data_IF_441028548769
#
_entry.id   IF_441028548769
#
_cell.length_a   1.000
_cell.length_b   1.000
_cell.length_c   1.000
_cell.angle_alpha   90.00
_cell.angle_beta   90.00
_cell.angle_gamma   90.00
#
_symmetry.space_group_name_H-M   'P 1'
#
loop_
_entity.id
_entity.type
_entity.pdbx_description
1 polymer ?
#
# COMPACT_ATOMS: atom_id res chain seq x y z
N UNK A 1 -9.45 -4.10 17.13
CA UNK A 1 -8.78 -5.42 17.20
C UNK A 1 -7.84 -5.38 15.94
N UNK A 2 -6.27 -5.14 16.90
CA UNK A 2 -5.13 -5.66 16.44
C UNK A 2 -5.15 -7.04 16.64
N UNK A 3 -5.30 -7.74 14.60
CA UNK A 3 -5.13 -9.23 15.04
C UNK A 3 -3.52 -9.26 15.79
N UNK A 4 -3.52 -10.43 16.40
CA UNK A 4 -2.61 -11.28 16.01
C UNK A 4 -1.80 -11.40 15.24
N UNK A 5 -0.93 -10.60 14.71
CA UNK A 5 -0.67 -10.38 13.68
C UNK A 5 1.11 -10.26 14.66
N UNK A 6 1.10 -11.84 15.13
CA UNK A 6 2.09 -11.92 15.88
C UNK A 6 3.28 -12.02 14.98
N UNK A 7 3.98 -11.13 15.17
CA UNK A 7 5.60 -10.97 14.86
C UNK A 7 6.14 -10.57 13.92
N UNK A 8 5.16 -9.61 13.37
CA UNK A 8 6.56 -8.74 12.12
C UNK A 8 7.37 -7.56 13.20
N UNK A 9 7.07 -7.38 14.66
CA UNK A 9 7.66 -6.38 14.93
C UNK A 9 8.94 -6.67 15.57
N UNK A 10 10.17 -6.65 14.93
CA UNK A 10 11.11 -7.35 15.34
C UNK A 10 11.14 -6.28 16.36
N UNK A 11 11.69 -6.72 17.70
CA UNK A 11 11.98 -5.91 18.69
C UNK A 11 13.12 -4.87 18.32
N UNK A 12 13.11 -4.12 17.06
CA UNK A 12 14.02 -2.68 16.30
C UNK A 12 13.80 -1.67 17.34
N UNK A 13 15.03 -0.92 17.80
CA UNK A 13 14.65 0.09 18.21
C UNK A 13 13.47 1.04 17.68
N UNK A 14 12.54 2.09 18.55
CA UNK A 14 11.56 2.91 17.84
C UNK A 14 11.94 3.88 17.18
N UNK A 15 11.72 3.64 15.83
CA UNK A 15 12.32 4.64 14.42
C UNK A 15 12.01 5.76 15.17
N UNK A 16 11.23 6.55 15.53
CA UNK A 16 10.71 7.48 15.96
C UNK A 16 11.20 8.32 17.07
N UNK A 17 12.15 9.39 16.93
CA UNK A 17 13.01 10.32 17.32
C UNK A 17 12.26 10.58 18.80
N UNK A 18 13.05 9.97 19.90
CA UNK A 18 13.16 10.39 21.40
C UNK A 18 12.23 11.63 21.59
N UNK A 19 12.50 12.93 20.99
CA UNK A 19 11.74 13.73 21.45
C UNK A 19 10.18 14.16 20.67
N UNK A 20 9.78 13.48 19.65
CA UNK A 20 8.78 12.93 19.31
C UNK A 20 7.64 12.18 19.44
N UNK A 21 8.29 11.20 20.45
CA UNK A 21 7.40 9.79 21.30
C UNK A 21 6.00 10.13 21.69
N UNK A 22 5.97 11.26 22.43
CA UNK A 22 4.50 11.92 23.06
C UNK A 22 4.05 12.82 22.57
N UNK A 23 4.32 12.89 21.11
CA UNK A 23 3.66 14.12 20.13
C UNK A 23 2.21 13.44 19.83
N UNK A 24 1.51 14.66 20.43
CA UNK A 24 -0.21 14.08 20.31
C UNK A 24 -0.51 13.38 19.21
N UNK A 25 0.27 13.90 17.63
CA UNK A 25 0.06 13.45 16.61
C UNK A 25 -0.10 11.61 16.53
N UNK A 26 1.33 11.19 17.34
CA UNK A 26 1.85 10.10 17.08
C UNK A 26 0.97 9.08 17.90
N UNK A 27 0.23 9.41 19.20
CA UNK A 27 0.16 8.61 20.25
C UNK A 27 -0.76 8.31 19.71
N UNK A 28 -0.96 6.57 20.05
CA UNK A 28 -2.30 5.77 19.54
C UNK A 28 -2.94 6.19 18.16
N UNK A 29 -2.33 7.20 17.31
CA UNK A 29 -2.74 7.11 15.70
C UNK A 29 -1.93 6.63 14.80
N UNK A 30 -2.21 6.73 13.71
CA UNK A 30 -1.64 6.07 12.03
C UNK A 30 -0.86 7.56 11.68
N UNK A 31 0.12 7.96 11.52
CA UNK A 31 0.67 8.98 10.96
C UNK A 31 1.60 8.44 9.83
N UNK A 32 0.84 8.55 8.68
CA UNK A 32 1.63 8.07 7.43
C UNK A 32 2.61 9.69 6.84
N UNK A 33 3.59 8.95 6.91
CA UNK A 33 4.59 10.65 6.23
C UNK A 33 4.65 10.31 4.80
N UNK A 34 5.19 11.83 3.81
CA UNK A 34 5.33 11.89 2.34
C UNK A 34 6.90 11.82 2.41
N UNK A 35 7.48 10.58 1.51
CA UNK A 35 9.19 10.74 0.86
C UNK A 35 9.66 12.37 1.57
N UNK A 36 10.82 12.37 1.77
CA UNK A 36 11.77 13.61 2.34
C UNK A 36 11.93 14.08 0.42
N UNK A 37 12.34 13.54 -0.08
CA UNK A 37 11.95 14.65 -1.64
C UNK A 37 10.93 14.69 -2.59
N UNK A 38 9.68 14.02 -2.06
CA UNK A 38 8.28 14.57 -2.17
C UNK A 38 7.84 15.89 -1.62
N UNK A 39 7.58 15.66 0.01
CA UNK A 39 7.53 16.60 0.96
C UNK A 39 8.58 17.89 0.50
N UNK A 40 9.63 17.89 0.46
CA UNK A 40 10.82 19.19 -0.06
C UNK A 40 9.83 19.21 -1.68
N UNK A 41 9.77 18.60 -2.40
CA UNK A 41 9.27 19.10 -3.99
C UNK A 41 8.20 19.99 -3.37
N UNK A 42 7.33 19.45 -2.83
CA UNK A 42 5.66 20.26 -2.73
C UNK A 42 6.30 21.65 -1.92
N UNK A 43 6.85 21.25 -0.74
CA UNK A 43 7.40 22.96 0.31
C UNK A 43 7.92 23.80 -0.40
N UNK A 44 8.56 23.31 -1.97
CA UNK A 44 9.58 24.51 -2.88
C UNK A 44 8.64 25.25 -3.58
N UNK A 45 7.33 24.49 -3.91
CA UNK A 45 6.88 24.52 -5.20
C UNK A 45 5.40 25.37 -4.50
N UNK A 46 4.76 25.18 -3.16
CA UNK A 46 3.65 25.67 -2.69
C UNK A 46 4.34 27.02 -1.50
N UNK A 47 6.02 27.06 -1.23
CA UNK A 47 6.37 28.17 -0.61
C UNK A 47 6.62 27.85 1.38
N UNK A 48 7.42 27.53 2.00
CA UNK A 48 7.73 26.85 3.38
C UNK A 48 6.83 27.93 4.38
N UNK A 49 6.86 29.20 3.94
CA UNK A 49 5.58 30.25 4.84
C UNK A 49 4.29 29.92 4.97
N UNK A 50 3.87 29.09 3.80
CA UNK A 50 2.88 28.64 4.18
C UNK A 50 1.91 27.81 5.07
N UNK A 51 3.18 26.74 5.10
CA UNK A 51 2.54 25.62 5.99
C UNK A 51 2.88 25.95 7.69
N UNK A 52 1.69 25.38 7.83
CA UNK A 52 1.95 25.35 10.01
C UNK A 52 3.82 25.07 9.99
N UNK A 53 4.56 25.52 10.91
CA UNK A 53 5.53 25.74 10.99
C UNK A 53 6.18 24.43 11.77
N UNK A 54 5.61 24.01 12.81
CA UNK A 54 5.38 22.76 13.80
C UNK A 54 5.35 21.70 12.95
N UNK A 55 4.60 21.71 12.34
CA UNK A 55 3.96 20.29 11.68
C UNK A 55 5.27 20.02 10.49
N UNK A 56 5.30 21.05 9.97
CA UNK A 56 6.28 20.93 8.97
C UNK A 56 7.25 20.07 9.37
N UNK A 57 8.16 21.30 10.53
CA UNK A 57 9.47 20.34 11.32
C UNK A 57 9.26 19.12 11.78
N UNK A 58 8.07 18.66 12.34
CA UNK A 58 7.71 17.26 12.67
C UNK A 58 7.55 16.14 11.38
N UNK A 59 6.75 16.62 10.57
CA UNK A 59 7.22 16.06 9.08
C UNK A 59 8.26 16.06 8.77
N UNK A 60 9.20 16.79 8.16
CA UNK A 60 10.37 16.49 7.54
C UNK A 60 11.22 15.38 8.42
N UNK A 61 11.63 15.54 9.98
CA UNK A 61 12.22 14.51 11.01
C UNK A 61 11.44 13.07 10.76
N UNK A 62 10.01 13.05 10.91
CA UNK A 62 9.51 11.63 10.65
C UNK A 62 9.73 11.15 9.48
N UNK A 63 9.43 11.98 8.52
CA UNK A 63 9.67 11.44 6.42
C UNK A 63 11.32 10.68 6.59
N UNK A 64 12.20 11.51 6.88
CA UNK A 64 13.41 11.47 7.20
C UNK A 64 13.61 9.88 7.96
N UNK A 65 13.15 9.91 9.23
CA UNK A 65 13.32 8.81 9.83
C UNK A 65 12.46 7.27 9.48
N UNK A 66 11.68 7.91 8.79
CA UNK A 66 10.78 6.85 7.78
C UNK A 66 11.43 5.92 6.57
N UNK A 67 12.31 6.86 5.34
CA UNK A 67 13.11 6.57 4.99
C UNK A 67 12.38 7.20 3.18
N UNK A 68 12.84 6.18 2.45
CA UNK A 68 12.38 6.52 0.91
C UNK A 68 10.94 6.05 0.36
N UNK A 69 10.51 5.41 1.61
CA UNK A 69 9.15 4.92 1.44
C UNK A 69 8.81 3.36 0.76
N UNK A 70 10.21 2.89 0.30
CA UNK A 70 10.07 1.53 -0.62
C UNK A 70 9.41 0.09 0.77
N UNK A 71 9.70 0.33 1.87
CA UNK A 71 9.41 -0.66 2.55
C UNK A 71 8.67 0.18 3.94
N UNK A 72 8.88 1.32 4.55
CA UNK A 72 8.01 1.42 5.44
C UNK A 72 7.15 2.70 5.05
N UNK A 73 5.40 3.20 5.68
CA UNK A 73 5.22 4.73 5.19
C UNK A 73 4.82 5.53 6.04
N UNK A 74 5.04 4.97 7.54
CA UNK A 74 4.89 5.84 8.66
C UNK A 74 4.53 5.09 10.12
N UNK A 75 4.14 5.60 11.02
CA UNK A 75 4.05 4.97 12.07
C UNK A 75 3.18 4.78 12.50
N UNK A 76 2.58 3.76 13.97
CA UNK A 76 1.78 3.92 14.47
C UNK A 76 2.33 3.33 15.58
N UNK A 77 1.83 3.50 17.19
CA UNK A 77 2.07 3.66 18.39
C UNK A 77 3.27 3.46 18.63
N UNK A 78 4.46 4.50 17.93
CA UNK A 78 6.07 3.98 18.32
C UNK A 78 6.60 3.44 17.25
N UNK A 79 6.02 2.14 16.41
CA UNK A 79 6.31 1.46 15.31
C UNK A 79 6.14 2.31 14.15
N UNK A 80 7.38 1.46 12.95
CA UNK A 80 6.94 1.47 11.83
C UNK A 80 5.44 1.03 10.84
N UNK A 81 5.40 1.54 10.30
CA UNK A 81 4.12 1.01 9.22
C UNK A 81 5.15 0.08 8.50
N UNK A 82 5.14 -1.13 8.13
CA UNK A 82 5.88 -1.62 7.25
C UNK A 82 5.00 -2.01 6.05
N UNK A 83 5.41 -1.36 4.89
CA UNK A 83 4.18 -1.92 3.54
C UNK A 83 5.25 -1.17 2.05
N UNK A 84 5.32 -2.51 1.38
CA UNK A 84 6.27 -2.22 0.36
C UNK A 84 5.26 -1.95 -1.29
N UNK A 85 4.02 -1.92 -0.95
CA UNK A 85 2.92 -1.95 -2.37
C UNK A 85 2.62 -0.59 -2.33
N UNK A 86 3.18 0.52 -1.86
CA UNK A 86 2.95 1.96 -1.99
C UNK A 86 4.17 2.63 -2.96
N UNK A 87 5.48 1.95 -3.33
CA UNK A 87 6.43 2.57 -4.39
C UNK A 87 7.14 1.23 -4.15
N UNK A 88 7.85 1.01 -5.38
CA UNK A 88 8.59 0.04 -6.32
C UNK A 88 9.85 -0.01 -5.28
N UNK A 89 9.69 -1.35 -5.12
CA UNK A 89 11.72 -1.33 -4.57
C UNK A 89 12.52 -0.79 -5.19
N UNK A 90 13.08 0.38 -5.01
CA UNK A 90 14.61 0.63 -5.80
C UNK A 90 15.52 -0.31 -5.08
N UNK A 91 15.82 -1.10 -5.96
CA UNK A 91 16.76 -1.91 -6.15
C UNK A 91 18.26 -1.49 -5.56
N UNK A 92 19.06 -1.39 -4.50
CA UNK A 92 20.05 -0.75 -4.54
C UNK A 92 21.10 -0.89 -5.66
N UNK A 93 22.17 -0.22 -5.94
CA UNK A 93 23.03 -0.46 -7.10
C UNK A 93 24.14 -1.53 -5.93
N UNK A 94 24.16 -2.28 -7.11
CA UNK A 94 25.36 -3.73 -6.63
C UNK A 94 25.89 -2.76 -5.97
N UNK A 95 26.98 -2.85 -5.36
CA UNK A 95 28.32 -2.55 -4.91
C UNK A 95 29.05 -3.79 -4.83
N UNK A 96 30.25 -3.29 -5.98
CA UNK A 96 31.28 -4.25 -6.53
C UNK A 96 32.36 -4.82 -5.65
N UNK A 97 32.73 -3.71 -4.37
CA UNK A 97 33.42 -3.86 -3.51
C UNK A 97 32.60 -5.12 -2.34
N UNK A 98 31.41 -4.70 -2.01
CA UNK A 98 30.69 -5.59 -1.52
C UNK A 98 30.86 -7.58 -2.26
N UNK A 99 30.74 -7.82 -3.45
CA UNK A 99 30.94 -8.91 -3.97
C UNK A 99 32.63 -9.03 -3.84
N UNK A 100 33.34 -8.44 -4.05
CA UNK A 100 34.70 -8.99 -3.39
C UNK A 100 35.10 -8.99 -2.38
N UNK A 101 34.46 -8.46 -1.46
CA UNK A 101 34.80 -8.65 -0.04
C UNK A 101 34.19 -10.11 0.13
N UNK A 102 33.12 -10.65 -0.26
CA UNK A 102 32.28 -12.20 0.14
C UNK A 102 32.96 -13.01 -0.91
N UNK A 103 34.44 -12.62 -1.55
CA UNK A 103 35.13 -13.69 -2.67
C UNK A 103 33.92 -14.00 -3.86
N UNK A 104 33.16 -13.49 -4.12
CA UNK A 104 32.37 -13.23 -5.44
C UNK A 104 32.83 -12.59 -6.77
N UNK A 105 32.60 -12.95 -7.80
CA UNK A 105 32.71 -12.32 -8.99
C UNK A 105 31.68 -11.96 -9.51
N UNK A 106 32.27 -10.09 -9.42
CA UNK A 106 31.07 -8.84 -9.79
C UNK A 106 30.33 -8.91 -10.82
N UNK A 107 30.96 -9.50 -11.86
CA UNK A 107 29.85 -10.06 -13.23
C UNK A 107 28.75 -11.02 -13.26
N UNK A 108 29.11 -12.24 -12.03
CA UNK A 108 28.29 -13.28 -11.86
C UNK A 108 27.43 -12.63 -11.00
N UNK A 109 27.58 -12.01 -10.07
CA UNK A 109 26.32 -11.44 -8.87
C UNK A 109 25.81 -10.16 -9.64
N UNK A 110 26.37 -9.14 -10.59
CA UNK A 110 25.42 -8.65 -11.31
C UNK A 110 24.72 -9.32 -12.10
N UNK A 111 25.11 -10.27 -12.93
CA UNK A 111 23.88 -11.29 -14.50
C UNK A 111 23.12 -11.98 -12.85
N UNK A 112 23.45 -12.16 -11.86
CA UNK A 112 22.28 -12.90 -10.66
C UNK A 112 21.10 -11.65 -10.11
N UNK A 113 21.64 -10.69 -9.95
CA UNK A 113 20.77 -9.53 -9.34
C UNK A 113 19.95 -9.18 -10.84
N UNK A 114 20.58 -8.77 -11.96
CA UNK A 114 19.77 -8.88 -12.95
C UNK A 114 18.71 -9.77 -13.49
N UNK A 115 19.15 -11.18 -13.50
CA UNK A 115 18.32 -12.20 -13.65
C UNK A 115 16.94 -12.26 -12.37
N UNK A 116 17.54 -12.11 -11.01
CA UNK A 116 16.40 -12.05 -9.91
C UNK A 116 15.54 -10.84 -9.95
N UNK A 117 16.13 -9.65 -10.57
CA UNK A 117 15.18 -8.15 -10.88
C UNK A 117 14.58 -8.05 -11.66
N UNK A 118 14.94 -9.04 -12.87
CA UNK A 118 13.98 -9.60 -14.63
C UNK A 118 13.55 -10.51 -14.32
N UNK A 119 13.47 -11.51 -13.28
CA UNK A 119 12.26 -12.87 -13.95
C UNK A 119 11.08 -12.55 -13.11
N UNK A 120 10.58 -12.32 -12.19
CA UNK A 120 9.67 -11.87 -11.51
C UNK A 120 9.13 -10.74 -10.44
N UNK A 121 10.19 -10.71 -9.59
CA UNK A 121 10.19 -9.64 -7.89
C UNK A 121 9.53 -8.48 -8.76
N UNK A 122 10.06 -7.38 -9.21
CA UNK A 122 9.31 -6.21 -9.94
C UNK A 122 8.44 -6.16 -10.61
N UNK A 123 8.06 -7.36 -11.80
CA UNK A 123 6.82 -7.95 -12.38
C UNK A 123 5.64 -7.80 -11.33
N UNK A 124 5.97 -8.99 -10.26
CA UNK A 124 5.28 -9.16 -9.66
C UNK A 124 4.82 -7.81 -8.50
N UNK A 125 5.77 -7.36 -8.35
CA UNK A 125 5.09 -5.96 -7.71
C UNK A 125 4.53 -4.88 -7.92
N UNK A 126 5.03 -5.08 -9.81
CA UNK A 126 3.91 -4.07 -10.32
C UNK A 126 2.62 -4.28 -10.66
N UNK A 127 2.11 -5.61 -10.54
CA UNK A 127 0.94 -6.08 -10.47
C UNK A 127 -0.11 -6.25 -9.43
N UNK A 128 0.37 -6.08 -8.54
CA UNK A 128 0.45 -5.99 -6.70
C UNK A 128 0.22 -4.62 -6.69
N UNK A 129 0.79 -3.72 -6.77
CA UNK A 129 0.72 -2.33 -6.62
C UNK A 129 -0.54 -1.71 -7.45
N UNK A 130 -0.68 -1.91 -8.99
CA UNK A 130 -1.76 -1.76 -9.63
C UNK A 130 -2.74 -2.27 -9.24
N UNK A 131 -2.84 -3.31 -8.72
CA UNK A 131 -4.07 -4.10 -7.87
C UNK A 131 -4.90 -3.27 -6.96
N UNK A 132 -4.00 -2.67 -6.01
CA UNK A 132 -3.65 -1.71 -4.64
C UNK A 132 -4.39 -0.51 -5.35
N UNK A 133 -3.76 -0.09 -6.49
CA UNK A 133 -4.39 0.97 -7.19
C UNK A 133 -5.83 0.99 -7.77
N UNK A 134 -5.82 0.11 -8.61
CA UNK A 134 -7.50 -0.26 -9.31
C UNK A 134 -8.54 -0.67 -7.81
N UNK A 135 -7.75 -1.01 -6.53
CA UNK A 135 -8.64 -1.48 -5.40
C UNK A 135 -9.16 0.38 -4.62
N UNK A 136 -8.23 1.00 -4.78
CA UNK A 136 -8.46 1.81 -4.28
C UNK A 136 -8.86 2.83 -5.36
N UNK A 137 -9.34 2.84 -5.96
CA UNK A 137 -10.44 3.05 -7.12
C UNK A 137 -11.54 2.54 -7.10
N UNK A 138 -11.71 1.48 -6.41
CA UNK A 138 -12.82 0.84 -6.93
C UNK A 138 -14.03 0.86 -5.54
N UNK A 139 -15.13 1.95 -5.76
CA UNK A 139 -16.19 2.35 -5.00
C UNK A 139 -16.41 0.86 -4.19
N UNK A 140 -16.99 0.16 -4.73
CA UNK A 140 -17.47 -1.11 -3.93
C UNK A 140 -16.46 -1.57 -3.32
N UNK A 141 -15.15 -2.12 -2.77
CA UNK A 141 -14.52 -2.18 -2.10
C UNK A 141 -13.98 -0.98 -1.27
N UNK A 142 -13.89 0.21 -1.30
CA UNK A 142 -13.84 0.99 -0.81
C UNK A 142 -14.99 1.40 0.07
N UNK A 143 -15.71 1.06 -0.22
CA UNK A 143 -17.29 1.18 0.71
C UNK A 143 -17.76 0.01 1.85
N UNK A 144 -17.09 -1.50 0.99
CA UNK A 144 -17.02 -2.42 2.19
C UNK A 144 -15.92 -2.14 3.46
N UNK A 145 -14.57 -1.27 3.12
CA UNK A 145 -13.87 -1.21 4.07
C UNK A 145 -14.12 -0.35 5.01
N UNK A 146 -14.89 0.47 4.68
CA UNK A 146 -15.07 1.91 5.54
C UNK A 146 -16.50 1.06 6.35
N UNK A 147 -17.15 0.41 6.61
CA UNK A 147 -18.19 -0.43 6.82
C UNK A 147 -17.20 -1.35 7.98
N UNK A 148 -16.01 -2.04 7.24
CA UNK A 148 -15.35 -2.70 8.26
C UNK A 148 -15.39 -2.09 8.95
N UNK A 149 -14.50 -1.20 8.81
CA UNK A 149 -13.54 0.31 10.26
C UNK A 149 -14.35 1.01 10.74
N UNK A 150 -15.72 0.91 10.34
CA UNK A 150 -16.97 2.10 11.26
C UNK A 150 -17.70 1.08 12.13
N UNK A 151 -18.00 -0.69 11.65
CA UNK A 151 -18.54 -1.25 12.66
C UNK A 151 -17.10 -1.60 13.95
N UNK A 152 -15.85 -2.19 13.53
CA UNK A 152 -14.78 -1.84 14.29
C UNK A 152 -14.86 -0.80 15.27
N UNK A 153 -14.82 0.72 14.80
CA UNK A 153 -14.30 1.23 15.60
C UNK A 153 -15.37 2.19 17.20
N UNK A 154 -16.69 1.88 16.42
CA UNK A 154 -17.78 2.19 18.27
C UNK A 154 -16.97 0.77 19.08
N UNK A 155 -16.12 0.39 18.92
CA UNK A 155 -15.76 -0.47 20.14
C UNK A 155 -14.22 -0.33 20.29
N UNK A 156 -13.52 1.52 21.25
CA UNK A 156 -13.10 1.52 21.86
C UNK A 156 -12.45 0.04 22.45
N UNK A 157 -10.69 -0.15 22.11
CA UNK A 157 -10.01 -1.32 22.65
C UNK A 157 -10.37 -1.24 24.10
N UNK A 158 -11.52 -0.22 24.90
CA UNK A 158 -11.73 -0.64 26.29
C UNK A 158 -13.35 -1.32 26.63
N UNK A 159 -13.70 -1.32 25.45
CA UNK A 159 -14.94 -1.79 25.23
C UNK A 159 -14.77 -3.19 25.52
N UNK A 160 -15.23 -3.82 26.80
CA UNK A 160 -15.41 -5.29 26.82
C UNK A 160 -16.34 -5.92 25.47
N UNK A 161 -15.57 -5.82 24.58
CA UNK A 161 -16.32 -6.58 23.45
C UNK A 161 -16.58 -7.79 24.49
N UNK A 162 -18.41 -8.72 23.98
CA UNK A 162 -18.35 -10.11 24.01
C UNK A 162 -17.47 -10.95 23.44
N UNK A 163 -17.17 -11.90 23.68
CA UNK A 163 -16.35 -12.88 22.97
C UNK A 163 -17.04 -13.18 21.29
N UNK A 164 -18.19 -13.05 21.34
CA UNK A 164 -19.14 -13.56 20.01
C UNK A 164 -18.74 -12.03 19.29
N UNK A 165 -19.17 -11.09 19.71
CA UNK A 165 -19.05 -9.71 19.03
C UNK A 165 -17.57 -9.36 18.07
N UNK A 166 -16.47 -10.23 19.13
CA UNK A 166 -15.23 -10.42 18.85
C UNK A 166 -14.87 -11.49 17.13
N UNK A 167 -15.85 -12.75 17.60
CA UNK A 167 -15.74 -13.70 16.42
C UNK A 167 -16.13 -13.25 15.53
N UNK A 168 -17.30 -12.42 15.16
CA UNK A 168 -17.82 -12.15 14.23
C UNK A 168 -17.43 -10.90 13.28
N UNK A 169 -16.50 -10.33 14.31
CA UNK A 169 -16.16 -9.15 13.33
C UNK A 169 -14.68 -9.58 12.83
N UNK A 170 -14.37 -10.55 13.46
CA UNK A 170 -13.10 -11.71 12.77
C UNK A 170 -13.71 -12.19 11.16
N UNK A 171 -14.51 -12.88 11.46
CA UNK A 171 -15.54 -13.58 10.24
C UNK A 171 -15.71 -12.37 9.11
N UNK A 172 -16.13 -11.42 9.43
CA UNK A 172 -16.32 -10.39 8.62
C UNK A 172 -15.14 -10.01 7.50
N UNK A 173 -14.23 -9.57 8.65
CA UNK A 173 -12.91 -8.88 8.37
C UNK A 173 -11.96 -10.40 7.35
N UNK A 174 -12.17 -11.69 7.69
CA UNK A 174 -11.68 -12.61 7.10
C UNK A 174 -12.54 -12.84 5.63
N UNK A 175 -13.90 -12.53 5.89
CA UNK A 175 -14.84 -12.47 4.35
C UNK A 175 -14.33 -12.36 3.54
N UNK A 176 -14.17 -10.35 3.81
CA UNK A 176 -13.61 -9.47 3.40
C UNK A 176 -12.06 -9.47 2.72
N UNK A 177 -11.12 -10.09 3.52
CA UNK A 177 -10.02 -10.44 3.42
C UNK A 177 -10.05 -11.44 1.69
N UNK A 178 -11.01 -12.92 1.81
CA UNK A 178 -11.13 -14.06 0.56
C UNK A 178 -11.71 -12.92 -0.35
N UNK A 179 -13.37 -11.98 0.16
CA UNK A 179 -13.45 -11.60 -1.14
C UNK A 179 -12.82 -10.92 -2.15
N UNK A 180 -11.74 -10.13 -1.84
CA UNK A 180 -10.66 -8.65 -2.28
C UNK A 180 -9.27 -10.03 -2.39
N UNK A 181 -9.28 -11.02 -2.48
CA UNK A 181 -7.73 -11.56 -2.16
C UNK A 181 -6.66 -10.88 -2.44
N UNK A 182 -6.91 -10.64 -0.93
CA UNK A 182 -5.71 -10.10 0.16
C UNK A 182 -4.91 -10.85 1.14
N UNK A 183 -4.05 -10.68 1.39
CA UNK A 183 -3.31 -11.45 2.63
C UNK A 183 -3.65 -10.29 3.88
N UNK A 184 -3.83 -9.36 3.83
CA UNK A 184 -4.22 -8.53 5.07
C UNK A 184 -4.19 -6.88 4.38
N UNK A 185 -4.63 -6.52 5.86
CA UNK A 185 -4.34 -4.88 5.78
C UNK A 185 -3.54 -4.25 6.33
N UNK A 186 -2.59 -3.87 6.49
CA UNK A 186 -1.76 -3.71 7.28
C UNK A 186 -2.04 -2.23 7.83
N UNK A 187 -3.08 -1.29 7.59
CA UNK A 187 -3.61 -0.27 8.01
C UNK A 187 -4.39 0.26 7.10
N UNK A 188 -5.36 1.05 7.48
CA UNK A 188 -6.88 1.37 6.83
C UNK A 188 -6.18 2.65 4.91
N UNK A 189 -6.96 1.42 4.09
CA UNK A 189 -6.28 2.09 3.10
C UNK A 189 -5.05 1.46 2.52
N UNK A 190 -4.44 0.91 3.07
CA UNK A 190 -3.02 -0.44 2.88
C UNK A 190 -3.15 -1.91 2.47
N UNK A 191 -4.26 -2.18 1.35
CA UNK A 191 -4.17 -3.48 1.07
C UNK A 191 -3.19 -3.99 0.58
N UNK A 192 -2.73 -5.54 1.27
CA UNK A 192 -1.59 -6.17 0.85
C UNK A 192 -2.41 -7.33 0.41
N UNK A 193 -1.80 -7.43 -1.08
CA UNK A 193 -2.71 -8.53 -1.82
C UNK A 193 -1.78 -9.56 -1.89
N UNK A 194 -2.99 -11.09 -1.94
CA UNK A 194 -2.14 -12.15 -2.03
C UNK A 194 -1.06 -12.39 -3.16
N UNK A 195 0.40 -12.58 -2.75
CA UNK A 195 1.10 -13.15 -3.72
C UNK A 195 1.27 -14.72 -3.60
N UNK A 196 2.11 -14.89 -5.20
CA UNK A 196 2.13 -16.41 -5.44
C UNK A 196 2.93 -17.05 -4.25
N UNK A 197 2.50 -18.05 -4.02
CA UNK A 197 3.25 -19.03 -3.19
C UNK A 197 3.64 -19.77 -3.89
N UNK A 198 5.25 -19.56 -4.12
CA UNK A 198 6.54 -20.71 -4.61
C UNK A 198 6.39 -21.33 -3.18
N UNK A 199 6.34 -22.87 -3.81
CA UNK A 199 6.61 -24.03 -2.53
C UNK A 199 7.51 -24.04 -1.54
N UNK A 200 8.66 -23.02 -1.92
CA UNK A 200 9.48 -23.11 -0.47
C UNK A 200 9.40 -22.41 0.54
N UNK A 201 7.97 -21.96 0.74
CA UNK A 201 7.42 -20.78 2.25
C UNK A 201 6.47 -21.61 3.38
N UNK A 202 6.27 -22.30 3.21
CA UNK A 202 5.65 -23.01 3.88
C UNK A 202 6.10 -23.75 5.20
N UNK A 203 5.39 -23.94 6.09
CA UNK A 203 5.55 -24.48 7.39
C UNK A 203 5.29 -25.58 7.54
N UNK A 204 6.22 -26.27 7.80
CA UNK A 204 6.58 -28.07 7.80
C UNK A 204 5.43 -28.80 8.01
N UNK A 205 4.10 -28.55 8.59
CA UNK A 205 3.66 -29.46 8.37
C UNK A 205 2.39 -29.49 8.02
N UNK A 206 1.73 -28.35 7.07
CA UNK A 206 1.87 -28.09 5.53
C UNK A 206 2.10 -28.98 4.07
N UNK A 207 3.14 -28.99 4.27
CA UNK A 207 3.67 -29.50 3.59
C UNK A 207 4.04 -30.99 3.31
N UNK A 208 3.67 -31.62 4.51
CA UNK A 208 3.84 -33.01 4.49
C UNK A 208 2.89 -33.81 3.50
N UNK A 209 1.58 -32.82 3.79
CA UNK A 209 0.39 -33.57 2.95
C UNK A 209 0.30 -33.10 1.69
N UNK A 210 1.01 -32.09 1.12
CA UNK A 210 1.07 -31.60 -0.41
C UNK A 210 2.37 -32.61 -1.05
N UNK A 211 3.03 -33.41 -0.10
CA UNK A 211 4.34 -34.20 -0.55
C UNK A 211 3.94 -35.20 -0.65
N UNK A 212 2.94 -35.93 -0.09
CA UNK A 212 2.52 -37.38 -0.41
C UNK A 212 1.17 -37.59 -2.06
N UNK A 213 1.21 -36.43 -2.32
CA UNK A 213 -0.17 -36.87 -3.60
C UNK A 213 0.81 -35.66 -4.91
N UNK A 214 1.06 -34.32 -4.51
CA UNK A 214 1.77 -33.87 -5.82
C UNK A 214 2.10 -32.30 -5.35
N UNK A 215 2.04 -30.95 -6.31
CA UNK A 215 2.71 -30.14 -5.77
C UNK A 215 1.44 -28.87 -6.12
N UNK A 216 1.59 -27.90 -5.10
CA UNK A 216 0.29 -26.92 -4.77
C UNK A 216 0.99 -25.80 -5.42
N UNK A 217 0.49 -25.45 -6.42
CA UNK A 217 0.59 -23.73 -7.08
C UNK A 217 -0.16 -22.88 -6.49
N UNK A 218 -0.41 -22.13 -5.64
CA UNK A 218 -1.00 -21.31 -5.18
C UNK A 218 -0.54 -19.48 -6.37
N UNK A 219 -1.26 -19.61 -7.41
CA UNK A 219 -1.34 -18.51 -7.90
C UNK A 219 -2.95 -17.49 -7.95
N UNK A 220 -2.60 -16.40 -6.91
CA UNK A 220 -3.80 -15.59 -6.86
C UNK A 220 -4.67 -15.82 -8.44
N UNK A 221 -5.56 -15.50 -8.27
CA UNK A 221 -6.67 -15.06 -9.45
C UNK A 221 -6.32 -13.53 -10.05
N UNK A 222 -5.76 -12.79 -9.54
CA UNK A 222 -5.64 -11.27 -9.29
C UNK A 222 -3.72 -11.48 -10.36
N UNK A 223 -3.13 -12.12 -10.31
CA UNK A 223 -1.92 -12.05 -10.99
C UNK A 223 -1.91 -12.64 -12.63
N UNK A 224 -1.16 -12.43 -13.12
CA UNK A 224 -1.30 -12.74 -14.96
C UNK A 224 -0.59 -14.34 -14.94
N UNK A 225 -1.26 -15.29 -15.61
CA UNK A 225 -0.16 -16.27 -15.65
C UNK A 225 0.85 -16.35 -16.69
N UNK A 226 1.80 -16.83 -16.74
CA UNK A 226 2.71 -16.60 -18.01
C UNK A 226 2.42 -17.47 -19.05
N UNK A 227 3.37 -17.37 -20.45
CA UNK A 227 2.89 -17.69 -21.46
C UNK A 227 3.02 -19.18 -21.65
N UNK A 228 2.56 -19.90 -23.33
CA UNK A 228 1.49 -20.27 -23.10
C UNK A 228 1.15 -21.33 -23.04
N UNK A 229 1.26 -22.46 -23.88
CA UNK A 229 1.38 -23.91 -24.00
C UNK A 229 1.43 -25.17 -22.86
N UNK A 230 2.13 -25.02 -21.97
CA UNK A 230 2.44 -26.07 -21.01
C UNK A 230 1.94 -25.27 -20.08
N UNK A 231 0.99 -24.22 -19.34
CA UNK A 231 0.20 -23.76 -18.31
C UNK A 231 -0.61 -23.56 -18.40
N UNK A 232 -1.12 -23.49 -19.73
CA UNK A 232 -2.63 -23.06 -20.02
C UNK A 232 -3.51 -23.63 -19.98
N UNK A 233 -3.08 -25.36 -20.69
CA UNK A 233 -4.36 -25.95 -20.73
C UNK A 233 -4.63 -26.87 -19.19
N UNK A 234 -3.80 -27.26 -18.40
CA UNK A 234 -3.53 -27.71 -17.25
C UNK A 234 -4.41 -27.00 -16.14
N UNK A 235 -4.47 -25.62 -16.24
CA UNK A 235 -4.87 -24.50 -15.29
C UNK A 235 -6.17 -24.67 -15.34
N UNK A 236 -6.42 -23.84 -16.81
CA UNK A 236 -7.89 -23.46 -17.42
C UNK A 236 -9.00 -24.34 -16.82
N UNK A 237 -8.84 -25.43 -17.21
CA UNK A 237 -9.91 -26.60 -16.33
C UNK A 237 -10.24 -26.82 -14.81
N UNK A 238 -8.78 -26.20 -14.00
CA UNK A 238 -8.87 -26.39 -13.10
C UNK A 238 -9.85 -25.07 -12.21
N UNK A 239 -9.09 -24.03 -12.98
CA UNK A 239 -9.84 -22.69 -12.09
C UNK A 239 -10.98 -22.31 -12.36
N UNK A 240 -11.87 -22.73 -13.39
CA UNK A 240 -12.51 -21.70 -13.87
C UNK A 240 -14.01 -23.08 -13.57
N UNK A 241 -13.94 -23.78 -12.68
CA UNK A 241 -15.58 -24.49 -12.81
C UNK A 241 -16.45 -23.89 -11.73
N UNK A 242 -16.44 -22.18 -11.83
CA UNK A 242 -17.22 -21.32 -11.03
C UNK A 242 -17.57 -20.25 -11.31
N UNK A 243 -18.86 -19.87 -11.23
CA UNK A 243 -18.82 -18.39 -11.28
C UNK A 243 -18.09 -17.36 -11.46
N UNK A 244 -17.41 -16.51 -12.65
CA UNK A 244 -16.43 -15.30 -12.40
C UNK A 244 -16.79 -14.40 -11.27
N UNK A 245 -16.17 -13.73 -9.87
CA UNK A 245 -17.09 -12.90 -9.61
C UNK A 245 -16.92 -11.57 -10.10
N UNK A 246 -18.29 -11.18 -10.12
CA UNK A 246 -18.64 -10.37 -11.08
C UNK A 246 -18.20 -8.47 -10.38
N UNK A 247 -17.99 -8.89 -9.14
CA UNK A 247 -16.79 -7.36 -9.18
C UNK A 247 -15.38 -7.70 -9.27
N UNK A 248 -14.84 -8.68 -9.54
CA UNK A 248 -13.65 -8.87 -9.62
C UNK A 248 -13.16 -8.54 -11.30
N UNK A 249 -14.82 -8.57 -12.16
CA UNK A 249 -14.08 -8.73 -13.99
C UNK A 249 -13.66 -7.55 -14.20
N UNK A 250 -13.72 -6.10 -14.04
CA UNK A 250 -12.64 -5.45 -14.49
C UNK A 250 -11.75 -5.67 -14.63
N UNK A 251 -11.09 -6.10 -13.11
CA UNK A 251 -9.70 -5.97 -12.91
C UNK A 251 -9.11 -7.56 -13.67
N UNK A 252 -9.71 -8.72 -13.69
CA UNK A 252 -9.69 -9.90 -14.55
C UNK A 252 -9.59 -9.41 -16.07
N UNK A 253 -10.07 -8.59 -16.84
CA UNK A 253 -10.39 -7.96 -17.78
C UNK A 253 -8.83 -7.12 -18.41
N UNK A 254 -8.59 -6.36 -17.28
CA UNK A 254 -7.13 -5.47 -17.13
C UNK A 254 -6.13 -6.63 -17.60
N UNK A 255 -5.64 -7.73 -17.08
CA UNK A 255 -4.70 -8.46 -16.89
C UNK A 255 -4.29 -9.43 -17.26
N UNK A 256 -5.71 -9.78 -18.46
CA UNK A 256 -5.77 -10.31 -19.64
C UNK A 256 -4.52 -10.59 -20.30
N UNK A 257 -3.98 -11.41 -21.06
CA UNK A 257 -3.09 -11.53 -21.92
C UNK A 257 -2.99 -11.09 -22.90
N UNK A 258 -3.86 -11.23 -23.44
CA UNK A 258 -3.90 -10.67 -24.83
C UNK A 258 -4.42 -9.10 -24.76
N UNK A 259 -5.04 -8.67 -23.52
CA UNK A 259 -5.30 -7.26 -23.73
C UNK A 259 -4.02 -5.99 -23.61
N UNK A 260 -4.37 -5.38 -25.05
CA UNK A 260 -3.19 -4.16 -24.64
C UNK A 260 -3.44 -3.73 -23.32
N UNK A 261 -4.27 -3.44 -22.59
CA UNK A 261 -4.79 -2.67 -21.43
C UNK A 261 -3.68 -2.94 -20.30
N UNK A 262 -2.81 -3.97 -20.66
CA UNK A 262 -1.90 -4.56 -19.14
C UNK A 262 -1.41 -2.83 -19.29
N UNK A 263 -0.73 -1.82 -19.96
CA UNK A 263 -0.25 -0.51 -20.14
C UNK A 263 -1.21 0.25 -18.84
N UNK A 264 -2.35 -0.06 -18.42
CA UNK A 264 -3.14 0.19 -17.67
C UNK A 264 -2.58 0.11 -15.77
N UNK A 265 -1.44 -1.28 -15.91
CA UNK A 265 -1.26 -1.01 -14.75
C UNK A 265 -0.27 0.31 -13.89
N UNK A 266 0.49 0.33 -15.02
CA UNK A 266 1.73 1.40 -14.35
C UNK A 266 -0.10 2.62 -13.99
N UNK A 267 -0.34 3.01 -14.57
CA UNK A 267 -1.65 4.45 -14.12
C UNK A 267 -2.03 3.63 -12.91
N UNK A 268 -2.79 2.80 -12.55
CA UNK A 268 -3.14 2.37 -11.21
C UNK A 268 -2.21 2.15 -10.12
N UNK A 269 -0.84 1.63 -10.57
CA UNK A 269 0.16 1.77 -9.48
C UNK A 269 0.22 3.86 -9.36
N UNK A 270 0.55 4.37 -10.02
CA UNK A 270 1.27 5.79 -9.53
C UNK A 270 -0.32 6.25 -8.82
N UNK A 271 -1.37 5.97 -9.44
CA UNK A 271 -2.67 6.43 -9.16
C UNK A 271 -2.73 5.87 -7.87
N UNK A 272 -2.54 4.80 -6.94
CA UNK A 272 -2.22 4.42 -5.82
C UNK A 272 -1.12 5.77 -4.92
N UNK A 273 -0.11 6.06 -5.32
CA UNK A 273 0.39 6.39 -4.68
C UNK A 273 0.56 7.71 -4.68
N UNK A 274 -0.17 8.46 -5.92
CA UNK A 274 -0.70 9.66 -5.99
C UNK A 274 -1.64 10.21 -5.08
N UNK A 275 -2.63 9.15 -5.05
CA UNK A 275 -3.71 9.43 -3.89
C UNK A 275 -3.34 9.56 -2.33
N UNK A 276 -2.47 8.25 -2.08
CA UNK A 276 -2.32 8.40 -1.06
C UNK A 276 -1.60 9.65 -0.54
N UNK A 277 -0.07 10.15 -1.20
CA UNK A 277 0.41 11.29 -0.51
C UNK A 277 -0.40 12.48 -1.31
N UNK A 278 -1.06 12.85 -2.23
CA UNK A 278 -2.81 13.73 -1.79
C UNK A 278 -3.63 13.92 -0.78
N UNK A 279 -3.75 12.74 -0.37
CA UNK A 279 -5.00 12.58 0.63
C UNK A 279 -3.96 13.70 2.15
N UNK A 280 -2.67 12.61 2.35
CA UNK A 280 -1.92 13.28 3.43
C UNK A 280 -1.77 14.70 3.18
N UNK A 281 -1.60 15.36 2.58
CA UNK A 281 -1.31 16.83 2.25
C UNK A 281 -2.68 17.34 2.37
N UNK A 282 -3.59 17.08 2.01
CA UNK A 282 -5.14 17.45 2.08
C UNK A 282 -5.63 17.55 2.93
N UNK A 283 -5.60 16.75 4.37
CA UNK A 283 -5.54 16.32 5.82
C UNK A 283 -4.76 17.21 6.37
N UNK A 284 -3.20 17.66 6.37
CA UNK A 284 -2.78 18.10 7.40
C UNK A 284 -2.23 19.16 6.82
N UNK A 285 -2.39 20.31 5.65
CA UNK A 285 -1.80 20.76 4.68
C UNK A 285 -2.79 21.83 4.02
N UNK A 286 -4.32 21.75 4.15
CA UNK A 286 -5.45 22.19 3.64
C UNK A 286 -5.07 23.28 3.08
N UNK A 287 -5.23 23.96 4.00
CA UNK A 287 -4.78 25.82 3.95
C UNK A 287 -3.43 26.27 3.21
N UNK A 288 -2.50 25.32 3.44
CA UNK A 288 -1.11 25.80 2.57
C UNK A 288 -1.60 25.38 1.00
N UNK A 289 -2.01 24.49 0.97
CA UNK A 289 -2.40 23.92 -0.76
C UNK A 289 -3.65 24.47 -0.99
N UNK A 290 -4.22 24.96 -0.50
CA UNK A 290 -5.41 25.93 -0.93
C UNK A 290 -5.05 26.53 -2.16
N UNK A 291 -6.33 26.51 -3.15
CA UNK A 291 -5.54 27.08 -4.93
C UNK A 291 -4.67 26.60 -5.60
N UNK A 292 -3.35 25.69 -5.07
CA UNK A 292 -2.33 25.51 -5.29
C UNK A 292 -2.36 24.01 -6.12
N UNK A 293 -3.09 23.82 -6.51
CA UNK A 293 -3.80 22.09 -7.49
C UNK A 293 -2.25 21.97 -9.07
N UNK A 294 -2.14 23.64 -9.61
CA UNK A 294 -1.59 23.77 -10.76
C UNK A 294 0.08 23.09 -9.97
N UNK A 295 0.45 23.97 -8.95
CA UNK A 295 1.66 23.60 -8.06
C UNK A 295 1.96 22.33 -8.15
N UNK A 296 0.65 21.75 -7.37
CA UNK A 296 1.19 20.45 -6.52
C UNK A 296 1.21 19.39 -7.88
N UNK A 297 0.56 19.86 -9.19
CA UNK A 297 0.57 18.61 -10.20
C UNK A 297 1.73 18.53 -10.96
N UNK A 298 2.28 19.91 -10.63
CA UNK A 298 3.83 20.08 -11.24
C UNK A 298 5.29 19.54 -10.38
N UNK A 299 5.03 19.65 -8.72
CA UNK A 299 5.41 18.95 -7.93
C UNK A 299 5.37 17.35 -8.32
N UNK A 300 4.34 16.83 -8.33
CA UNK A 300 4.15 15.83 -8.26
C UNK A 300 4.83 14.85 -9.77
N UNK A 301 4.34 15.96 -10.99
CA UNK A 301 5.12 15.43 -12.26
C UNK A 301 6.77 15.33 -12.24
N UNK A 302 7.37 16.27 -11.37
CA UNK A 302 8.64 16.05 -11.52
C UNK A 302 9.03 14.74 -10.13
N UNK A 303 8.36 14.45 -9.43
CA UNK A 303 8.20 13.15 -8.62
C UNK A 303 8.12 11.98 -9.69
N UNK A 304 6.85 11.65 -9.52
CA UNK A 304 6.87 11.04 -10.75
C UNK A 304 7.51 10.46 -12.35
N UNK A 305 8.14 11.09 -12.81
CA UNK A 305 8.51 11.54 -14.07
C UNK A 305 7.87 11.66 -15.35
N UNK A 306 6.32 12.22 -14.75
CA UNK A 306 5.31 12.24 -16.40
C UNK A 306 4.51 13.38 -16.35
N UNK A 307 4.21 14.02 -17.40
CA UNK A 307 3.72 15.45 -17.29
C UNK A 307 2.52 15.82 -15.99
N UNK A 308 2.94 16.85 -15.92
CA UNK A 308 1.69 17.84 -15.12
C UNK A 308 0.23 17.71 -15.50
N UNK A 309 0.26 17.60 -16.92
CA UNK A 309 -1.10 17.00 -17.43
C UNK A 309 -1.71 15.31 -17.43
N UNK A 310 -0.74 14.45 -17.38
CA UNK A 310 -1.18 13.31 -16.83
C UNK A 310 -1.43 13.64 -15.59
N UNK A 311 -0.73 13.58 -14.56
CA UNK A 311 -1.05 14.01 -13.18
C UNK A 311 -2.66 14.03 -12.82
N UNK A 312 -2.78 15.62 -13.51
CA UNK A 312 -3.96 16.20 -13.47
C UNK A 312 -5.41 15.13 -14.08
N UNK A 313 -4.63 14.84 -15.32
CA UNK A 313 -5.74 13.20 -15.82
C UNK A 313 -6.15 11.80 -14.89
N UNK A 314 -4.68 11.85 -14.53
CA UNK A 314 -5.04 10.53 -13.05
C UNK A 314 -5.92 10.97 -11.62
N UNK A 315 -5.92 12.14 -11.34
CA UNK A 315 -6.73 13.39 -10.43
C UNK A 315 -8.28 12.96 -10.96
N UNK A 316 -8.80 12.78 -12.38
CA UNK A 316 -9.55 13.69 -12.45
C UNK A 316 -10.08 11.94 -13.09
N UNK A 317 -9.41 10.67 -13.42
CA UNK A 317 -9.90 9.57 -13.04
C UNK A 317 -10.12 9.26 -11.68
N UNK A 318 -9.60 9.32 -10.79
CA UNK A 318 -9.67 8.74 -9.37
C UNK A 318 -11.07 9.62 -9.14
N UNK A 319 -11.20 10.68 -9.05
CA UNK A 319 -12.66 11.75 -9.15
C UNK A 319 -13.78 10.95 -9.75
N UNK A 320 -13.43 10.77 -10.72
CA UNK A 320 -14.85 9.92 -12.30
C UNK A 320 -15.08 8.66 -11.30
N UNK A 321 -13.99 7.77 -10.59
CA UNK A 321 -14.55 6.45 -10.17
C UNK A 321 -14.87 6.40 -8.51
N UNK A 322 -14.72 7.42 -7.77
CA UNK A 322 -14.45 7.72 -6.53
C UNK A 322 -16.10 8.83 -6.41
N UNK A 323 -16.10 9.48 -6.93
CA UNK A 323 -17.28 10.45 -7.10
C UNK A 323 -15.98 11.78 -6.82
N UNK A 324 -16.67 12.88 -6.49
CA UNK A 324 -16.50 14.53 -5.95
C UNK A 324 -15.67 14.44 -4.51
N UNK A 325 -16.56 13.77 -3.67
CA UNK A 325 -16.43 13.93 -2.70
C UNK A 325 -14.85 12.79 -1.91
N UNK A 326 -14.37 11.99 -2.81
CA UNK A 326 -13.54 11.24 -2.22
C UNK A 326 -12.26 11.61 -1.78
N UNK A 327 -11.91 12.61 -1.45
CA UNK A 327 -10.66 13.69 -0.82
C UNK A 327 -11.31 13.78 0.69
N UNK A 328 -12.42 14.04 0.96
CA UNK A 328 -13.42 14.02 2.08
C UNK A 328 -13.56 13.08 2.72
N UNK A 329 -12.85 11.89 2.21
CA UNK A 329 -13.60 10.62 3.21
C UNK A 329 -12.43 10.56 4.19
N UNK A 330 -12.62 10.20 5.21
CA UNK A 330 -11.84 10.44 6.60
C UNK A 330 -11.18 9.35 6.39
N UNK A 331 -9.86 9.21 7.29
CA UNK A 331 -8.60 8.22 7.43
C UNK A 331 -9.60 7.27 8.71
N UNK A 332 -10.07 5.75 8.57
CA UNK A 332 -10.40 4.63 9.55
C UNK A 332 -9.77 5.63 11.13
N UNK A 333 -9.21 5.70 10.80
CA UNK A 333 -8.13 5.98 12.86
C UNK A 333 -8.47 7.51 13.37
N UNK A 334 -9.09 8.58 12.79
CA UNK A 334 -8.83 9.84 13.32
C UNK A 334 -9.83 10.30 14.40
N UNK A 335 -10.89 9.12 14.58
CA UNK A 335 -12.05 10.22 15.77
C UNK A 335 -11.83 10.05 16.90
N UNK A 336 -10.48 9.74 17.56
CA UNK A 336 -10.50 9.83 18.75
C UNK A 336 -9.81 10.76 19.10
N UNK A 337 -9.29 11.77 18.52
CA UNK A 337 -9.66 13.58 19.34
C UNK A 337 -9.33 14.25 18.26
N UNK A 338 -9.83 15.20 17.73
CA UNK A 338 -9.59 16.29 19.15
C UNK A 338 -11.50 17.34 18.60
N UNK A 339 -12.35 17.03 19.31
CA UNK A 339 -13.34 17.30 19.15
C UNK A 339 -13.11 18.59 20.34
N UNK A 340 -12.34 19.25 20.27
CA UNK A 340 -11.98 20.68 20.82
C UNK A 340 -10.76 21.10 19.58
N UNK A 341 -11.19 21.83 19.04
CA UNK A 341 -10.87 22.92 17.77
C UNK A 341 -11.12 23.88 18.99
N UNK A 342 -9.99 25.17 19.34
CA UNK A 342 -10.78 26.43 20.13
C UNK A 342 -11.26 26.97 18.77
N UNK A 343 -12.43 27.79 19.39
CA UNK A 343 -13.33 28.72 18.12
C UNK A 343 -12.70 29.64 17.58
N UNK A 344 -12.59 30.22 16.77
CA UNK A 344 -12.14 31.49 15.97
C UNK A 344 -12.48 32.60 16.72
N UNK A 345 -11.63 32.94 17.29
CA UNK A 345 -12.07 34.61 18.08
C UNK A 345 -11.72 35.28 17.00
#
# INVERSE_FOLDING_TARGET
MPTESASLFSAEKSAIPPEHREHQLLCSRHFFTLPSFVLERVVEVVGEDRFDRELLVLERKLSTACGDHTSQVGFYDGHCIRYAELRPKIIPPFSIDLAKSAGLQPAQVERALKLYADRDVEELGRYSRGYCGWLMTNKQFLDEHDKLYSNGRNQSPRSELDAAARQNLRDEYDAFLVRWRLQSVVAPYLPVPCKPLFAGGLLANDIQHLMNTGGVFYLPDVMPMPSRDQLRSRLDDALHRGDRPQHLQEWLEIVRAGNTARNQMDPFARMFELQHYWRLLRERHADAIHRKIGDLANAFSSVFGVSSQRIKSDLAAIRRRLGPGWLSRPWPLDVGACAKAPDPV
#
